data_IF_475873252671
#
_entry.id   IF_475873252671
#
_cell.length_a   1.000
_cell.length_b   1.000
_cell.length_c   1.000
_cell.angle_alpha   90.00
_cell.angle_beta   90.00
_cell.angle_gamma   90.00
#
_symmetry.space_group_name_H-M   'P 1'
#
loop_
_entity.id
_entity.type
_entity.pdbx_description
1 polymer ?
#
# COMPACT_ATOMS: atom_id res chain seq x y z
N UNK A 1 16.22 -29.02 3.44
CA UNK A 1 15.31 -28.10 2.16
C UNK A 1 16.12 -26.94 1.90
N UNK A 2 16.62 -26.76 0.67
CA UNK A 2 17.41 -26.11 0.42
C UNK A 2 16.77 -25.04 -0.69
N UNK A 3 16.35 -23.64 0.02
CA UNK A 3 15.21 -22.93 -0.82
C UNK A 3 15.78 -22.37 -2.27
N UNK A 4 17.06 -22.94 -2.25
CA UNK A 4 18.14 -21.94 -3.66
C UNK A 4 18.13 -23.08 -4.48
N UNK A 5 18.29 -24.61 -4.12
CA UNK A 5 18.83 -25.63 -4.63
C UNK A 5 17.60 -26.18 -5.63
N UNK A 6 17.57 -25.44 -6.85
CA UNK A 6 16.59 -25.89 -7.67
C UNK A 6 17.41 -26.69 -9.23
N UNK A 7 16.73 -27.69 -9.44
CA UNK A 7 17.10 -28.42 -10.94
C UNK A 7 17.20 -27.74 -11.82
N UNK A 8 18.36 -27.68 -12.94
CA UNK A 8 18.20 -26.83 -14.33
C UNK A 8 17.09 -26.75 -14.98
N UNK A 9 15.84 -27.45 -14.54
CA UNK A 9 14.34 -27.26 -14.85
C UNK A 9 13.42 -26.87 -14.62
N UNK A 10 13.76 -26.57 -12.63
CA UNK A 10 12.63 -26.26 -12.08
C UNK A 10 12.99 -24.31 -11.81
N UNK A 11 11.65 -24.09 -11.82
CA UNK A 11 11.08 -22.62 -12.37
C UNK A 11 10.73 -22.10 -11.11
N UNK A 12 10.90 -21.14 -10.41
CA UNK A 12 10.02 -20.28 -9.41
C UNK A 12 8.80 -20.46 -9.50
N UNK A 13 7.76 -20.37 -8.72
CA UNK A 13 6.22 -20.44 -8.64
C UNK A 13 5.92 -18.94 -8.66
N UNK A 14 4.63 -18.13 -8.85
CA UNK A 14 4.61 -17.24 -8.96
C UNK A 14 4.74 -16.71 -7.23
N UNK A 15 4.59 -17.27 -6.17
CA UNK A 15 4.95 -16.77 -4.19
C UNK A 15 6.10 -16.24 -4.64
N UNK A 16 7.23 -17.20 -5.50
CA UNK A 16 8.59 -16.69 -5.43
C UNK A 16 8.82 -15.34 -5.61
N UNK A 17 8.35 -15.59 -6.94
CA UNK A 17 8.89 -14.14 -7.85
C UNK A 17 7.73 -12.51 -7.01
N UNK A 18 6.30 -12.81 -6.10
CA UNK A 18 5.82 -12.13 -5.61
C UNK A 18 6.57 -11.78 -4.22
N UNK A 19 6.77 -12.64 -4.06
CA UNK A 19 7.46 -12.63 -2.62
C UNK A 19 9.47 -11.40 -2.81
N UNK A 20 9.99 -12.07 -3.70
CA UNK A 20 10.98 -11.04 -4.16
C UNK A 20 10.95 -10.06 -4.78
N UNK A 21 9.86 -9.69 -5.34
CA UNK A 21 9.61 -8.38 -5.71
C UNK A 21 9.19 -7.56 -4.71
N UNK A 22 8.14 -7.86 -3.93
CA UNK A 22 7.90 -6.90 -2.48
C UNK A 22 8.90 -6.85 -1.74
N UNK A 23 9.88 -7.84 -1.62
CA UNK A 23 11.31 -7.43 -0.58
C UNK A 23 12.45 -6.64 -1.50
N UNK A 24 12.42 -6.72 -2.96
CA UNK A 24 13.05 -5.69 -3.74
C UNK A 24 12.60 -4.02 -3.41
N UNK A 25 11.67 -4.24 -3.38
CA UNK A 25 10.67 -2.82 -3.37
C UNK A 25 10.82 -2.33 -1.70
N UNK A 26 10.60 -3.23 -0.76
CA UNK A 26 10.87 -2.85 0.30
C UNK A 26 12.26 -2.59 0.61
N UNK A 27 12.83 -3.19 0.23
CA UNK A 27 14.61 -2.80 0.67
C UNK A 27 15.05 -1.39 -0.31
N UNK A 28 14.20 -0.99 -0.99
CA UNK A 28 14.51 0.12 -1.92
C UNK A 28 13.74 1.49 -1.15
N UNK A 29 13.22 0.97 -0.25
CA UNK A 29 12.04 2.30 0.62
C UNK A 29 11.41 2.25 0.32
N UNK A 30 10.36 1.66 -0.79
CA UNK A 30 8.55 1.81 -1.29
C UNK A 30 7.88 0.80 -0.11
N UNK A 31 6.48 1.27 -0.19
CA UNK A 31 5.66 0.33 -0.01
C UNK A 31 5.22 -0.49 -0.63
N UNK A 32 5.00 -2.15 -0.42
CA UNK A 32 4.81 -3.28 -1.14
C UNK A 32 4.14 -3.82 -0.12
N UNK A 33 3.25 -4.69 -0.85
CA UNK A 33 2.14 -5.54 -0.13
C UNK A 33 2.28 -7.30 -1.02
N UNK A 34 1.95 -8.36 -0.44
CA UNK A 34 1.54 -9.10 -1.01
C UNK A 34 0.02 -8.95 -1.50
N UNK A 35 -0.28 -9.70 -2.39
CA UNK A 35 -1.65 -9.92 -3.26
C UNK A 35 -1.91 -11.40 -3.33
N UNK A 36 -3.07 -12.22 -3.07
CA UNK A 36 -3.14 -13.68 -3.00
C UNK A 36 -4.58 -13.43 -4.43
N UNK A 37 -4.59 -13.58 -5.37
CA UNK A 37 -5.61 -13.46 -6.22
C UNK A 37 -6.19 -15.12 -6.48
N UNK A 38 -7.14 -14.89 -6.77
CA UNK A 38 -7.61 -17.03 -6.95
C UNK A 38 -6.39 -17.88 -8.13
N UNK A 39 -5.96 -18.67 -7.14
CA UNK A 39 -4.89 -19.61 -8.15
C UNK A 39 -3.66 -18.94 -8.21
N UNK A 40 -3.45 -17.63 -7.68
CA UNK A 40 -1.99 -16.82 -8.22
C UNK A 40 -1.83 -15.80 -6.76
N UNK A 41 -0.86 -15.52 -7.01
CA UNK A 41 0.07 -14.59 -5.75
C UNK A 41 1.32 -13.52 -6.25
N UNK A 42 0.23 -12.40 -6.32
CA UNK A 42 1.13 -11.15 -7.02
C UNK A 42 1.22 -10.08 -5.56
N UNK A 43 1.87 -9.52 -6.29
CA UNK A 43 2.12 -7.68 -5.60
C UNK A 43 1.27 -6.47 -5.42
N UNK A 44 1.49 -5.74 -4.42
CA UNK A 44 1.07 -4.63 -4.85
C UNK A 44 2.29 -3.56 -4.38
N UNK A 45 2.44 -2.18 -5.13
CA UNK A 45 3.42 -1.09 -4.53
C UNK A 45 2.69 0.17 -4.81
N UNK A 46 2.96 0.62 -3.70
CA UNK A 46 2.40 2.21 -3.52
C UNK A 46 3.41 3.22 -3.92
N UNK A 47 2.65 4.23 -5.31
CA UNK A 47 3.11 5.04 -5.93
C UNK A 47 2.33 6.50 -5.29
N UNK A 48 3.68 7.17 -5.07
CA UNK A 48 3.20 8.56 -4.33
C UNK A 48 2.98 9.73 -5.36
N UNK A 49 3.55 9.35 -6.70
CA UNK A 49 2.99 10.30 -7.96
C UNK A 49 1.29 10.14 -7.93
N UNK A 50 1.03 9.05 -8.07
CA UNK A 50 -0.27 8.22 -8.42
C UNK A 50 -1.17 8.46 -7.49
N UNK A 51 -0.72 8.48 -5.97
CA UNK A 51 -1.48 8.38 -4.68
C UNK A 51 -2.19 7.03 -4.55
N UNK A 52 -1.66 5.90 -5.29
CA UNK A 52 -2.29 5.07 -5.53
C UNK A 52 -1.47 3.65 -5.11
N UNK A 53 -1.84 2.61 -4.56
CA UNK A 53 -1.27 1.07 -5.09
C UNK A 53 -1.47 0.51 -6.42
N UNK A 54 -0.12 -0.02 -6.70
CA UNK A 54 -0.76 -0.49 -8.27
C UNK A 54 -0.11 -1.91 -7.89
N UNK A 55 -1.22 -2.66 -8.99
CA UNK A 55 -0.79 -4.28 -8.97
C UNK A 55 -0.32 -4.62 -10.11
N UNK A 56 0.86 -5.47 -9.52
CA UNK A 56 2.35 -5.91 -10.10
C UNK A 56 2.26 -7.57 -10.07
N UNK A 57 2.10 -8.12 -11.42
CA UNK A 57 2.12 -9.56 -11.42
C UNK A 57 4.18 -9.85 -12.14
N UNK A 58 4.63 -9.94 -11.25
CA UNK A 58 6.02 -10.35 -11.16
C UNK A 58 6.32 -12.29 -11.44
N UNK A 59 6.83 -12.00 -12.63
CA UNK A 59 7.47 -13.33 -13.01
C UNK A 59 6.93 -13.80 -14.11
N UNK A 60 7.51 -14.83 -15.18
CA UNK A 60 7.47 -15.46 -16.17
C UNK A 60 5.91 -15.88 -16.22
N UNK A 61 4.84 -15.26 -17.07
CA UNK A 61 3.63 -15.25 -17.33
C UNK A 61 3.68 -16.51 -18.31
N UNK A 62 3.79 -17.84 -18.77
CA UNK A 62 3.26 -18.94 -19.51
C UNK A 62 4.32 -18.58 -20.88
N UNK A 63 4.80 -19.49 -20.62
CA UNK A 63 5.79 -20.16 -22.00
C UNK A 63 7.21 -19.84 -21.81
N UNK A 64 8.32 -20.40 -22.76
CA UNK A 64 9.71 -20.72 -22.25
C UNK A 64 10.38 -18.91 -23.03
N UNK A 65 9.40 -18.40 -23.51
CA UNK A 65 9.77 -16.93 -24.02
C UNK A 65 9.14 -15.70 -23.80
N UNK A 66 8.92 -15.84 -22.45
CA UNK A 66 7.61 -14.82 -21.43
C UNK A 66 8.40 -14.00 -20.85
N UNK A 67 9.14 -12.65 -20.78
CA UNK A 67 9.20 -11.99 -19.94
C UNK A 67 8.31 -11.00 -19.01
N UNK A 68 7.28 -11.63 -18.90
CA UNK A 68 6.12 -10.56 -18.21
C UNK A 68 6.38 -10.65 -16.90
N UNK A 69 7.00 -9.43 -16.71
CA UNK A 69 6.90 -8.51 -15.81
C UNK A 69 5.52 -7.56 -16.05
N UNK A 70 4.52 -7.49 -15.30
CA UNK A 70 4.03 -6.48 -15.93
C UNK A 70 2.89 -6.05 -14.61
N UNK A 71 1.66 -5.01 -14.85
CA UNK A 71 0.97 -4.32 -14.30
C UNK A 71 -0.55 -4.18 -15.11
N UNK A 72 -1.59 -3.85 -14.93
CA UNK A 72 -2.82 -3.50 -15.46
C UNK A 72 -2.84 -1.94 -15.53
N UNK A 73 -3.74 -1.89 -16.51
CA UNK A 73 -4.21 -0.90 -16.73
C UNK A 73 -5.60 -0.50 -17.42
N UNK A 74 -6.34 0.61 -17.10
CA UNK A 74 -7.58 0.96 -18.13
C UNK A 74 -6.99 2.49 -18.51
N UNK A 75 -7.41 2.79 -19.56
CA UNK A 75 -7.29 3.91 -20.25
C UNK A 75 -6.27 4.30 -19.98
N UNK A 76 -4.89 3.86 -20.24
CA UNK A 76 -3.58 4.18 -19.65
C UNK A 76 -3.28 4.70 -18.23
N UNK A 77 -4.34 4.31 -16.99
CA UNK A 77 -4.23 4.46 -15.93
C UNK A 77 -3.42 2.98 -15.05
N UNK A 78 -2.75 2.88 -14.55
CA UNK A 78 -2.01 1.68 -13.69
C UNK A 78 -3.24 1.30 -12.85
N UNK A 79 -3.62 0.20 -12.36
CA UNK A 79 -4.49 -0.39 -11.31
C UNK A 79 -4.19 -1.03 -10.45
N UNK A 80 -5.04 -0.60 -9.00
CA UNK A 80 -4.70 -1.54 -8.03
C UNK A 80 -5.46 -2.83 -8.44
N UNK A 81 -5.57 -3.70 -7.63
CA UNK A 81 -6.23 -5.28 -7.60
C UNK A 81 -7.62 -5.16 -7.65
N UNK A 82 -8.54 -4.19 -6.39
CA UNK A 82 -9.62 -4.13 -6.09
C UNK A 82 -10.60 -3.71 -7.44
N UNK A 83 -9.68 -2.72 -8.72
CA UNK A 83 -9.54 -2.43 -9.68
C UNK A 83 -10.10 -3.23 -10.79
N UNK A 84 -8.96 -3.81 -10.66
CA UNK A 84 -9.07 -5.15 -11.82
C UNK A 84 -10.36 -5.83 -11.66
N UNK A 85 -10.62 -6.18 -10.23
CA UNK A 85 -11.70 -7.17 -9.40
C UNK A 85 -13.16 -6.35 -10.01
N UNK A 86 -12.88 -4.84 -9.89
CA UNK A 86 -14.06 -4.44 -10.24
C UNK A 86 -14.72 -4.36 -11.53
N UNK A 87 -13.66 -4.50 -12.46
CA UNK A 87 -13.63 -4.23 -13.93
C UNK A 87 -14.22 -6.27 -14.27
N UNK A 88 -13.47 -6.50 -14.07
CA UNK A 88 -13.99 -8.12 -14.07
C UNK A 88 -15.13 -8.42 -14.05
N UNK A 89 -15.62 -7.68 -12.90
CA UNK A 89 -17.10 -7.76 -11.94
C UNK A 89 -18.17 -7.26 -12.69
N UNK A 90 -17.91 -6.24 -13.32
CA UNK A 90 -18.79 -5.16 -14.09
C UNK A 90 -18.53 -5.68 -15.68
N UNK A 91 -17.83 -6.60 -16.45
CA UNK A 91 -18.15 -7.12 -17.49
C UNK A 91 -16.69 -6.58 -18.45
N UNK A 92 -16.16 -5.92 -17.46
CA UNK A 92 -15.52 -4.76 -18.91
C UNK A 92 -14.14 -4.83 -18.75
N UNK A 93 -13.28 -6.61 -18.22
CA UNK A 93 -12.24 -6.98 -18.65
C UNK A 93 -11.58 -6.69 -19.82
N UNK A 94 -12.30 -6.79 -20.86
CA UNK A 94 -11.61 -6.80 -21.80
C UNK A 94 -10.78 -5.16 -22.60
N UNK A 95 -11.10 -4.00 -21.68
CA UNK A 95 -10.86 -2.87 -21.60
C UNK A 95 -9.41 -2.71 -20.76
N UNK A 96 -9.22 -4.08 -19.56
CA UNK A 96 -8.55 -3.93 -19.26
C UNK A 96 -7.29 -4.30 -19.90
N UNK A 97 -6.07 -3.64 -19.77
CA UNK A 97 -4.63 -4.12 -20.52
C UNK A 97 -3.86 -4.96 -19.56
N UNK A 98 -3.24 -5.76 -19.80
CA UNK A 98 -2.21 -6.29 -18.89
C UNK A 98 -0.44 -5.69 -20.21
N UNK A 99 -0.22 -4.93 -19.44
CA UNK A 99 0.98 -4.12 -19.86
C UNK A 99 2.43 -4.47 -18.83
N UNK A 100 3.11 -5.26 -20.53
CA UNK A 100 4.46 -5.37 -20.04
C UNK A 100 5.47 -5.19 -20.18
N UNK A 101 6.56 -5.52 -19.69
CA UNK A 101 8.09 -5.40 -20.26
C UNK A 101 8.76 -5.03 -21.70
N UNK A 102 8.12 -6.26 -22.47
CA UNK A 102 7.76 -6.75 -23.64
C UNK A 102 6.86 -6.09 -24.03
N UNK A 103 6.72 -4.87 -24.90
CA UNK A 103 5.65 -4.26 -25.60
C UNK A 103 4.46 -4.99 -26.39
N UNK A 104 5.38 -5.92 -27.19
CA UNK A 104 4.58 -7.40 -27.70
C UNK A 104 4.04 -8.18 -27.28
N UNK A 105 4.30 -8.30 -25.90
CA UNK A 105 3.28 -9.12 -24.65
C UNK A 105 2.16 -8.39 -23.77
N UNK A 106 2.10 -7.04 -24.47
CA UNK A 106 0.76 -6.59 -23.89
C UNK A 106 -0.37 -6.92 -24.36
N UNK A 107 -1.68 -6.89 -23.81
CA UNK A 107 -2.60 -7.44 -24.74
C UNK A 107 -3.89 -7.15 -23.42
N UNK A 108 -5.42 -7.18 -23.81
CA UNK A 108 -6.30 -7.43 -23.26
C UNK A 108 -6.78 -8.52 -21.78
N UNK A 109 -6.97 -8.28 -21.01
CA UNK A 109 -6.97 -9.16 -20.03
C UNK A 109 -7.49 -10.50 -20.19
N UNK A 110 -8.64 -10.33 -20.93
CA UNK A 110 -10.23 -11.40 -21.32
C UNK A 110 -10.59 -11.99 -20.01
N UNK A 111 -10.61 -13.65 -20.41
CA UNK A 111 -10.86 -14.87 -19.42
C UNK A 111 -9.81 -14.93 -18.31
N UNK A 112 -8.51 -14.28 -18.21
CA UNK A 112 -7.72 -14.06 -17.28
C UNK A 112 -8.14 -13.36 -16.25
N UNK A 113 -8.77 -12.24 -16.17
CA UNK A 113 -9.56 -11.40 -15.57
C UNK A 113 -9.89 -12.15 -14.38
N UNK A 114 -11.13 -13.24 -14.52
CA UNK A 114 -11.50 -14.21 -13.48
C UNK A 114 -10.39 -14.45 -12.37
N UNK A 115 -9.23 -14.56 -12.10
CA UNK A 115 -8.27 -14.75 -11.09
C UNK A 115 -8.48 -13.68 -10.37
N UNK A 116 -8.84 -12.71 -10.86
CA UNK A 116 -9.42 -11.43 -10.03
C UNK A 116 -10.73 -12.11 -8.78
N UNK A 117 -11.38 -12.60 -9.53
CA UNK A 117 -12.77 -12.93 -8.87
C UNK A 117 -12.75 -12.60 -7.37
N UNK A 118 -11.94 -12.81 -6.50
CA UNK A 118 -11.73 -12.68 -4.90
C UNK A 118 -10.38 -12.25 -4.74
N UNK A 119 -10.13 -11.89 -3.82
CA UNK A 119 -8.75 -11.64 -3.45
C UNK A 119 -8.34 -10.97 -1.68
N UNK A 120 -7.31 -12.07 -1.49
CA UNK A 120 -6.67 -11.82 -0.07
C UNK A 120 -5.36 -10.63 0.14
N UNK A 121 -5.41 -10.42 1.31
CA UNK A 121 -4.42 -9.40 1.65
C UNK A 121 -3.64 -10.28 2.96
N UNK A 122 -2.75 -10.81 2.80
CA UNK A 122 -1.66 -10.90 3.76
C UNK A 122 -0.76 -9.77 4.78
N UNK A 123 -1.43 -9.94 5.86
CA UNK A 123 -1.39 -8.60 6.74
C UNK A 123 0.12 -8.46 7.09
N UNK A 124 1.40 -8.70 6.39
CA UNK A 124 2.03 -9.25 6.60
C UNK A 124 3.20 -8.76 5.11
N UNK A 125 4.56 -8.68 5.02
CA UNK A 125 5.21 -8.55 4.01
C UNK A 125 6.47 -8.89 4.14
N UNK A 126 6.94 -9.70 5.47
CA UNK A 126 8.28 -10.12 5.87
C UNK A 126 8.47 -11.91 5.69
N UNK A 127 8.05 -12.58 4.76
CA UNK A 127 7.74 -14.19 4.47
C UNK A 127 9.50 -14.28 3.95
N UNK A 128 10.28 -13.57 3.69
CA UNK A 128 11.66 -14.15 3.81
C UNK A 128 12.59 -14.22 5.01
N UNK A 129 11.94 -13.23 6.07
CA UNK A 129 12.66 -13.44 7.51
C UNK A 129 11.81 -13.86 8.54
N UNK A 130 10.39 -14.17 8.34
CA UNK A 130 9.85 -14.51 9.45
C UNK A 130 9.08 -15.81 8.27
N UNK A 131 9.18 -16.67 8.67
CA UNK A 131 8.72 -17.88 7.27
C UNK A 131 7.01 -18.07 7.52
N UNK A 132 6.68 -18.03 8.71
CA UNK A 132 5.35 -18.14 9.16
C UNK A 132 4.81 -17.25 9.97
N UNK A 133 2.94 -16.73 10.32
CA UNK A 133 2.29 -17.87 9.66
C UNK A 133 2.39 -17.67 7.99
N UNK A 134 2.12 -18.89 7.34
CA UNK A 134 1.82 -18.87 5.83
C UNK A 134 1.22 -20.33 5.26
N UNK A 135 0.77 -20.39 3.85
CA UNK A 135 0.35 -21.25 3.46
C UNK A 135 1.13 -22.66 3.80
N UNK A 136 0.43 -23.91 4.30
CA UNK A 136 1.42 -24.91 3.91
C UNK A 136 1.78 -25.82 2.70
N UNK A 137 1.33 -25.32 1.86
CA UNK A 137 1.66 -25.41 0.57
C UNK A 137 1.71 -24.44 -0.36
N UNK A 138 2.40 -23.23 -0.16
CA UNK A 138 2.57 -21.80 -0.06
C UNK A 138 2.78 -21.82 -1.98
N UNK A 139 2.10 -21.59 -2.52
CA UNK A 139 1.92 -21.21 -4.21
C UNK A 139 1.82 -22.25 -5.09
N UNK A 140 1.88 -23.64 -4.43
CA UNK A 140 1.73 -24.99 -4.86
C UNK A 140 0.08 -26.02 -4.56
N UNK A 141 -0.69 -24.85 -3.75
CA UNK A 141 -2.12 -25.71 -3.52
C UNK A 141 -2.82 -24.20 -3.20
N UNK A 142 -4.05 -24.58 -3.32
CA UNK A 142 -5.18 -23.50 -3.17
C UNK A 142 -4.94 -23.04 -1.59
N UNK A 143 -5.16 -21.68 -1.70
CA UNK A 143 -4.49 -20.66 -0.21
C UNK A 143 -6.10 -20.72 0.89
N UNK A 144 -5.91 -21.26 1.61
CA UNK A 144 -6.88 -21.46 2.81
C UNK A 144 -6.64 -21.13 4.22
N UNK A 145 -5.02 -20.21 4.52
CA UNK A 145 -4.81 -19.85 5.78
C UNK A 145 -5.69 -18.23 6.10
N UNK A 146 -6.41 -18.74 7.16
CA UNK A 146 -7.38 -17.97 7.47
C UNK A 146 -7.06 -16.36 8.43
N UNK A 147 -5.27 -16.34 8.17
CA UNK A 147 -4.88 -14.86 8.47
C UNK A 147 -4.72 -14.05 7.70
N UNK A 148 -5.54 -14.13 6.56
CA UNK A 148 -5.55 -13.52 5.72
C UNK A 148 -6.80 -12.00 5.44
N UNK A 149 -6.80 -11.24 5.02
CA UNK A 149 -7.75 -9.87 4.61
C UNK A 149 -8.23 -10.44 3.68
N UNK A 150 -9.34 -10.70 4.18
CA UNK A 150 -10.76 -11.09 2.40
C UNK A 150 -11.33 -10.14 1.62
N UNK A 151 -11.63 -9.82 0.75
CA UNK A 151 -12.29 -8.50 0.09
C UNK A 151 -13.67 -9.42 -0.19
N UNK A 152 -14.77 -8.84 0.06
CA UNK A 152 -15.96 -9.19 -0.04
C UNK A 152 -16.76 -8.23 -0.71
N UNK A 153 -17.70 -8.62 -1.51
CA UNK A 153 -18.23 -7.74 -1.87
C UNK A 153 -19.73 -7.24 -1.50
N UNK A 154 -20.13 -7.94 -0.36
CA UNK A 154 -21.16 -7.82 0.48
C UNK A 154 -20.81 -8.19 1.70
N UNK A 155 -21.03 -7.88 3.18
CA UNK A 155 -20.61 -8.61 4.32
C UNK A 155 -21.73 -9.16 4.59
N UNK A 156 -23.17 -9.36 3.83
CA UNK A 156 -24.33 -10.31 4.43
C UNK A 156 -24.46 -11.36 2.99
N UNK A 157 -23.38 -11.66 2.11
CA UNK A 157 -23.61 -12.42 0.86
C UNK A 157 -22.10 -12.37 0.38
N UNK A 158 -21.57 -13.50 1.75
CA UNK A 158 -20.26 -13.78 1.59
C UNK A 158 -19.68 -14.91 0.52
N UNK A 159 -18.81 -14.78 -0.70
CA UNK A 159 -18.05 -15.71 -1.55
C UNK A 159 -17.66 -16.79 -1.02
N UNK A 160 -16.78 -16.27 0.45
CA UNK A 160 -15.43 -17.09 0.96
C UNK A 160 -16.17 -16.90 2.53
N UNK A 161 -17.46 -17.87 3.14
CA UNK A 161 -17.44 -17.75 4.42
C UNK A 161 -17.12 -18.01 5.13
N UNK A 162 -15.58 -19.32 4.56
CA UNK A 162 -14.85 -20.11 5.63
C UNK A 162 -14.06 -18.89 6.33
N UNK A 163 -13.96 -17.98 6.13
CA UNK A 163 -12.44 -17.01 6.34
C UNK A 163 -13.11 -16.29 7.50
N UNK A 164 -12.07 -15.67 8.15
CA UNK A 164 -12.77 -15.42 9.83
C UNK A 164 -12.45 -13.75 9.32
N UNK A 165 -11.61 -13.06 8.75
CA UNK A 165 -11.01 -11.66 8.64
C UNK A 165 -11.43 -11.02 7.09
N UNK A 166 -12.88 -10.19 7.27
CA UNK A 166 -13.25 -10.21 5.78
C UNK A 166 -13.79 -8.26 5.71
N UNK A 167 -13.39 -7.84 4.94
CA UNK A 167 -14.20 -6.54 4.71
C UNK A 167 -14.76 -6.16 3.27
N UNK A 168 -15.55 -5.39 3.24
CA UNK A 168 -16.34 -5.13 1.84
C UNK A 168 -15.95 -3.33 2.01
N UNK A 169 -14.88 -2.64 2.58
CA UNK A 169 -14.64 -1.65 2.63
C UNK A 169 -13.60 -1.01 1.81
N UNK A 170 -13.31 -0.64 1.00
CA UNK A 170 -12.04 -0.38 0.13
C UNK A 170 -11.03 0.75 0.69
N UNK A 171 -11.49 1.55 1.47
CA UNK A 171 -10.65 2.13 2.75
C UNK A 171 -10.12 1.14 3.77
N UNK A 172 -10.71 -0.04 4.17
CA UNK A 172 -9.78 -0.91 4.48
C UNK A 172 -8.72 -1.24 3.92
N UNK A 173 -8.65 -1.80 2.85
CA UNK A 173 -7.30 -1.81 2.00
C UNK A 173 -6.62 -0.77 1.01
N UNK A 174 -7.21 0.34 0.78
CA UNK A 174 -6.28 0.95 -0.22
C UNK A 174 -6.45 2.47 0.55
N UNK A 175 -5.99 2.61 1.96
CA UNK A 175 -5.30 4.12 2.29
C UNK A 175 -4.39 4.72 1.83
N UNK A 176 -4.05 6.00 1.91
CA UNK A 176 -3.20 6.50 1.70
C UNK A 176 -2.09 6.58 2.49
N UNK A 177 -0.77 6.75 1.81
CA UNK A 177 0.24 6.30 2.12
C UNK A 177 1.22 7.59 2.15
N UNK A 178 2.77 7.45 2.77
CA UNK A 178 3.77 9.02 2.75
C UNK A 178 3.13 9.81 2.45
N UNK A 179 1.86 10.57 3.05
CA UNK A 179 1.74 12.05 3.45
C UNK A 179 1.17 12.36 4.68
N UNK A 180 1.60 13.79 5.16
CA UNK A 180 0.97 14.45 6.01
C UNK A 180 -0.24 14.74 6.05
N UNK A 181 -0.62 14.34 7.13
CA UNK A 181 -2.23 14.91 7.49
C UNK A 181 -2.23 15.85 8.75
N UNK A 182 -2.91 16.89 8.21
CA UNK A 182 -2.36 18.81 9.06
C UNK A 182 -3.58 18.81 9.57
N UNK A 183 -3.64 19.12 11.06
CA UNK A 183 -4.41 19.25 11.93
C UNK A 183 -4.23 20.81 12.38
N UNK A 184 -4.46 21.71 11.83
CA UNK A 184 -4.45 23.01 12.61
C UNK A 184 -5.42 23.39 13.25
N UNK A 185 -4.87 23.73 14.67
CA UNK A 185 -5.30 24.03 16.58
C UNK A 185 -5.26 25.67 16.31
N UNK A 186 -5.94 26.55 16.62
CA UNK A 186 -6.09 27.46 17.00
C UNK A 186 -5.46 27.43 18.41
N UNK A 187 -4.89 29.10 18.90
CA UNK A 187 -4.34 29.19 20.15
C UNK A 187 -4.62 30.38 20.90
N UNK A 188 -4.21 30.89 21.89
CA UNK A 188 -4.79 31.77 22.67
C UNK A 188 -4.16 33.57 22.13
N UNK A 189 -2.95 33.09 21.25
CA UNK A 189 -2.37 34.17 20.34
C UNK A 189 -3.05 33.79 18.90
N UNK A 190 -3.43 34.70 18.33
CA UNK A 190 -3.92 34.71 16.90
C UNK A 190 -3.18 35.01 15.62
N UNK A 191 -2.11 35.26 16.01
CA UNK A 191 -1.31 34.71 15.31
C UNK A 191 -0.21 32.99 15.62
N UNK A 192 -0.64 32.82 15.95
CA UNK A 192 0.10 31.39 16.69
C UNK A 192 -1.09 29.96 15.98
N UNK A 193 -0.76 29.53 15.36
CA UNK A 193 -1.43 27.90 15.07
C UNK A 193 -0.26 26.89 15.45
N UNK A 194 -1.67 26.11 16.61
CA UNK A 194 -0.44 24.57 16.51
C UNK A 194 -0.84 23.95 15.65
N UNK A 195 -0.09 23.29 15.12
CA UNK A 195 -0.09 22.51 13.52
C UNK A 195 -0.09 21.22 14.43
N UNK A 196 -1.12 19.80 14.58
CA UNK A 196 -0.92 18.62 14.71
C UNK A 196 -0.47 17.61 13.31
N UNK A 197 0.46 17.10 13.43
CA UNK A 197 0.80 16.77 11.77
C UNK A 197 0.56 14.89 12.31
N UNK A 198 0.08 14.19 11.19
CA UNK A 198 -0.45 12.47 11.41
C UNK A 198 0.45 11.82 9.84
N UNK A 199 0.60 10.81 10.33
CA UNK A 199 1.13 10.22 8.55
C UNK A 199 1.09 8.82 9.17
N UNK A 200 0.63 7.77 8.00
CA UNK A 200 1.04 6.43 7.82
C UNK A 200 2.34 6.68 6.65
N UNK A 201 3.52 6.74 7.45
CA UNK A 201 4.82 6.41 6.08
C UNK A 201 5.11 5.26 6.98
N UNK A 202 5.64 3.94 6.37
CA UNK A 202 6.38 2.68 6.87
C UNK A 202 7.62 3.38 7.09
N UNK A 203 8.58 2.40 8.10
CA UNK A 203 9.46 2.74 8.39
C UNK A 203 10.19 4.48 8.97
N UNK A 204 8.72 5.52 8.85
CA UNK A 204 8.92 6.74 9.06
C UNK A 204 10.27 7.22 10.06
N UNK A 205 10.77 7.97 9.69
CA UNK A 205 12.15 8.52 10.48
C UNK A 205 11.87 10.31 10.89
N UNK A 206 11.10 11.05 9.97
CA UNK A 206 11.26 12.15 10.37
C UNK A 206 9.91 13.06 9.78
N UNK A 207 9.26 14.05 10.14
CA UNK A 207 8.84 14.85 9.01
C UNK A 207 10.17 16.25 8.58
N UNK A 208 10.26 16.53 7.26
CA UNK A 208 10.35 17.78 7.05
C UNK A 208 9.01 19.16 6.59
N UNK A 209 9.41 20.31 7.30
CA UNK A 209 8.86 21.39 7.26
C UNK A 209 9.31 22.23 6.65
N UNK A 210 8.82 23.17 5.56
CA UNK A 210 9.38 23.77 4.71
C UNK A 210 7.58 25.12 4.92
N UNK A 211 8.38 26.57 5.69
CA UNK A 211 7.95 27.83 5.51
C UNK A 211 7.81 28.58 4.58
N UNK A 212 6.92 28.98 3.92
CA UNK A 212 6.99 30.24 2.51
C UNK A 212 7.66 29.45 2.02
N UNK A 213 8.38 30.69 1.28
CA UNK A 213 9.48 30.23 0.31
C UNK A 213 11.31 29.62 1.03
N UNK A 214 11.29 29.29 2.25
CA UNK A 214 12.44 28.98 2.62
C UNK A 214 12.88 27.36 2.52
N UNK A 215 13.54 27.02 3.44
CA UNK A 215 14.41 25.83 2.72
C UNK A 215 13.58 24.68 3.81
N UNK A 216 13.73 23.60 3.38
CA UNK A 216 12.60 22.60 3.96
C UNK A 216 14.20 21.72 5.63
N UNK A 217 13.35 21.66 6.45
CA UNK A 217 14.07 21.45 7.59
C UNK A 217 13.44 20.13 8.52
N UNK A 218 13.86 19.77 8.77
CA UNK A 218 13.75 17.97 9.52
C UNK A 218 13.36 18.50 10.90
N UNK A 219 12.14 18.17 10.96
CA UNK A 219 11.62 18.28 12.53
C UNK A 219 11.05 16.49 13.13
N UNK A 220 11.29 16.36 14.12
CA UNK A 220 11.08 14.94 14.93
C UNK A 220 9.44 14.91 15.23
N UNK A 221 9.21 13.54 15.23
CA UNK A 221 7.56 12.78 15.63
C UNK A 221 7.46 13.39 17.18
N UNK A 222 6.68 13.81 17.52
CA UNK A 222 6.58 14.17 19.03
C UNK A 222 5.80 13.26 19.80
N UNK A 223 5.29 12.41 19.37
CA UNK A 223 4.63 10.81 20.08
C UNK A 223 4.37 10.35 18.98
N UNK A 224 3.73 9.20 19.28
CA UNK A 224 3.10 8.15 18.59
C UNK A 224 1.26 8.22 18.97
N UNK A 225 0.50 8.91 18.52
CA UNK A 225 -0.87 9.40 18.42
C UNK A 225 -1.24 7.81 18.60
N UNK A 226 -2.41 7.39 18.97
CA UNK A 226 -3.11 6.05 18.65
C UNK A 226 -4.39 7.17 18.75
N UNK A 227 -5.10 6.87 17.61
CA UNK A 227 -6.50 7.04 17.23
C UNK A 227 -7.69 7.17 17.76
N UNK A 228 -8.58 7.88 18.66
CA UNK A 228 -9.46 7.37 19.65
C UNK A 228 -10.51 6.20 19.28
N UNK A 229 -10.84 6.26 18.02
CA UNK A 229 -11.26 5.10 16.82
C UNK A 229 -10.83 4.12 16.82
N UNK A 230 -9.75 3.67 17.20
CA UNK A 230 -9.03 2.45 17.64
C UNK A 230 -9.70 1.93 18.95
N UNK A 231 -11.08 2.13 19.23
CA UNK A 231 -11.66 2.01 20.36
C UNK A 231 -12.83 0.29 20.33
N UNK A 232 -12.69 -0.29 20.97
CA UNK A 232 -13.34 -1.56 21.20
C UNK A 232 -13.38 -2.46 20.41
N UNK A 233 -12.27 -3.36 20.44
CA UNK A 233 -12.43 -5.52 20.36
C UNK A 233 -10.81 -5.26 21.03
N UNK A 234 -11.09 -5.85 22.41
CA UNK A 234 -9.67 -7.34 22.54
C UNK A 234 -9.80 -8.31 21.64
N UNK A 235 -8.65 -8.32 20.85
CA UNK A 235 -7.91 -9.55 19.94
C UNK A 235 -7.42 -9.09 18.64
N UNK A 236 -8.02 -8.21 18.11
CA UNK A 236 -7.54 -7.41 17.04
C UNK A 236 -6.06 -6.94 16.71
N UNK A 237 -5.72 -6.13 17.31
CA UNK A 237 -4.27 -5.75 17.68
C UNK A 237 -2.96 -6.51 17.70
N UNK A 238 -2.96 -7.95 18.18
CA UNK A 238 -1.54 -8.71 17.84
C UNK A 238 -1.50 -9.10 16.40
N UNK A 239 -2.23 -8.47 15.69
CA UNK A 239 -2.15 -9.00 14.15
C UNK A 239 -2.12 -7.97 12.85
N UNK A 240 -2.50 -6.46 13.74
CA UNK A 240 -2.12 -5.35 12.97
C UNK A 240 -0.99 -5.74 13.00
N UNK A 241 0.34 -5.06 11.32
CA UNK A 241 1.57 -5.17 11.65
C UNK A 241 1.62 -3.88 12.31
N UNK A 242 2.41 -3.64 13.31
CA UNK A 242 3.09 -2.40 13.63
C UNK A 242 3.80 -1.77 12.91
N UNK A 243 3.15 -1.53 11.40
CA UNK A 243 3.69 -0.69 10.27
C UNK A 243 2.69 0.76 9.95
N UNK A 244 1.15 0.17 10.55
CA UNK A 244 0.20 1.44 10.30
C UNK A 244 0.09 2.04 11.55
N UNK A 245 1.28 2.46 12.35
CA UNK A 245 1.47 2.97 13.42
C UNK A 245 0.99 4.71 12.70
N UNK A 246 0.33 5.44 12.86
CA UNK A 246 -0.10 6.88 12.89
C UNK A 246 1.53 7.67 13.67
N UNK A 247 1.87 7.77 12.92
CA UNK A 247 3.64 8.99 13.59
C UNK A 247 2.77 10.26 13.30
N UNK A 248 2.71 10.80 14.78
CA UNK A 248 2.29 12.15 14.95
C UNK A 248 2.93 13.34 15.77
N UNK A 249 3.54 14.65 15.40
CA UNK A 249 4.25 15.67 15.41
C UNK A 249 3.67 16.57 15.92
N UNK A 250 3.97 17.56 16.55
CA UNK A 250 3.37 19.24 16.70
C UNK A 250 4.64 20.11 16.41
N UNK A 251 4.01 21.21 16.03
CA UNK A 251 4.61 22.03 15.28
C UNK A 251 3.75 23.67 15.34
N UNK A 252 4.48 24.40 16.53
CA UNK A 252 4.20 25.86 16.66
C UNK A 252 4.39 26.71 15.22
N UNK A 253 3.40 27.39 15.07
CA UNK A 253 3.42 27.91 13.92
C UNK A 253 3.46 29.35 13.53
N UNK A 254 4.25 30.53 13.94
CA UNK A 254 3.49 32.00 14.14
C UNK A 254 4.11 32.57 12.75
N UNK A 255 2.47 32.92 12.60
CA UNK A 255 2.10 33.54 11.30
C UNK A 255 2.85 35.06 11.03
N UNK A 256 3.15 35.60 10.49
CA UNK A 256 3.41 37.26 10.35
C UNK A 256 2.42 38.24 9.43
N UNK A 257 2.26 38.54 8.70
CA UNK A 257 1.25 39.95 8.18
C UNK A 257 1.04 39.41 7.03
N UNK A 258 0.08 38.86 6.08
CA UNK A 258 -0.13 38.56 4.73
C UNK A 258 -0.41 37.21 4.36
N UNK A 259 -0.16 36.27 3.34
CA UNK A 259 0.20 35.28 3.10
C UNK A 259 0.88 34.31 3.68
N UNK A 260 0.73 33.58 4.56
CA UNK A 260 1.47 32.37 5.33
C UNK A 260 1.50 31.34 4.48
N UNK A 261 2.69 30.08 4.16
CA UNK A 261 2.47 28.78 3.61
C UNK A 261 3.20 27.93 5.25
N UNK A 262 2.63 26.49 5.26
CA UNK A 262 3.08 25.67 5.85
C UNK A 262 3.46 24.44 4.95
N UNK A 263 4.52 23.75 4.85
CA UNK A 263 4.41 22.78 3.70
C UNK A 263 5.39 21.41 4.44
N UNK A 264 4.58 20.17 4.50
CA UNK A 264 5.10 19.19 5.54
C UNK A 264 4.95 18.00 4.23
N UNK A 265 6.10 17.06 4.76
CA UNK A 265 5.86 15.96 3.79
C UNK A 265 7.08 14.72 5.02
N UNK A 266 6.53 13.90 5.16
CA UNK A 266 7.13 12.91 6.08
C UNK A 266 8.42 11.86 5.20
N UNK A 267 9.54 11.70 5.99
CA UNK A 267 10.66 10.74 5.02
C UNK A 267 10.63 9.80 6.03
N UNK A 268 11.36 8.82 5.37
CA UNK A 268 11.06 7.29 5.49
C UNK A 268 13.08 7.05 6.27
N UNK A 269 12.90 5.99 6.84
CA UNK A 269 14.17 5.19 6.98
C UNK A 269 15.52 5.05 5.62
N UNK A 270 15.04 5.19 4.65
CA UNK A 270 15.70 5.07 3.73
C UNK A 270 16.06 6.40 2.65
N UNK A 271 15.47 7.57 3.36
CA UNK A 271 15.45 8.46 2.88
C UNK A 271 14.56 9.38 1.90
N UNK A 272 13.29 8.38 1.44
CA UNK A 272 12.77 8.32 0.65
C UNK A 272 11.63 8.85 1.23
N UNK A 273 11.16 10.19 0.52
CA UNK A 273 10.56 11.92 0.60
C UNK A 273 8.99 11.53 -0.15
N UNK A 274 8.35 11.56 1.27
CA UNK A 274 6.85 11.42 1.04
C UNK A 274 5.87 12.48 0.55
N UNK A 275 4.78 12.47 -0.06
CA UNK A 275 4.09 13.42 -0.39
C UNK A 275 3.89 14.72 0.43
N UNK A 276 4.45 16.09 -0.18
CA UNK A 276 3.50 17.52 0.14
C UNK A 276 2.90 17.41 0.74
N UNK A 277 1.93 17.73 1.76
CA UNK A 277 0.98 18.33 2.39
C UNK A 277 0.98 20.08 2.52
N UNK A 278 0.27 21.06 1.60
CA UNK A 278 0.27 22.00 2.07
C UNK A 278 -0.86 22.84 2.98
N UNK A 279 -0.53 23.80 3.36
CA UNK A 279 -1.67 24.89 4.18
C UNK A 279 -1.27 26.06 4.25
N UNK A 280 -2.24 26.90 3.74
CA UNK A 280 -2.10 28.48 3.72
C UNK A 280 -3.04 29.08 4.30
N UNK A 281 -2.42 30.23 5.06
CA UNK A 281 -3.15 31.13 5.75
C UNK A 281 -3.19 32.58 5.66
N UNK A 282 -3.96 33.43 5.36
CA UNK A 282 -4.30 34.84 5.67
C UNK A 282 -4.00 34.88 6.50
N UNK A 283 -3.19 35.63 7.03
CA UNK A 283 -3.58 36.62 8.63
C UNK A 283 -3.22 38.80 8.35
N UNK A 284 -4.53 38.99 8.34
CA UNK A 284 -4.93 40.46 8.06
C UNK A 284 -4.26 41.17 9.42
N UNK A 285 -3.75 40.60 11.29
CA UNK A 285 -3.05 41.35 11.90
C UNK A 285 -1.73 42.22 11.44
#
# INVERSE_FOLDING_TARGET
FNILGAPNDDRGMCVHFGVVFTQCAVALGYNARHIIINHHFIAEVWSDELKKWICMDAGPAGGVNSSRNMHFELNGQPLNTLEVHRAYRDGKQDQVMLVATNPDDCKPMGDWAENFCRFFIPMRNNYIDVPRPAEDGHGCAQYHYDGYLHHENSLTDLRSPEYSLQTARPHDLYWSLNQAELHPHATDDPAVIDMHIATVTPNFKYFEIKRDDGDWIPHPAAHVWHHPHAGSSDRFMDFVPKQAVHRAGQYTWRLHPGQNTLAVRPTNAFNHKGIISQITVENSA
#
